data_IF_430301732559
#
_entry.id   IF_430301732559
#
_cell.length_a   1.000
_cell.length_b   1.000
_cell.length_c   1.000
_cell.angle_alpha   90.00
_cell.angle_beta   90.00
_cell.angle_gamma   90.00
#
_symmetry.space_group_name_H-M   'P 1'
#
loop_
_entity.id
_entity.type
_entity.pdbx_description
1 polymer ?
#
# COMPACT_ATOMS: atom_id res chain seq x y z
N UNK A 1 29.90 0.51 20.73
CA UNK A 1 29.87 -1.04 21.46
C UNK A 1 28.90 -1.44 22.37
N UNK A 2 27.90 -1.46 22.27
CA UNK A 2 26.79 -1.52 23.39
C UNK A 2 25.39 -1.78 23.41
N UNK A 3 24.64 -3.03 23.19
CA UNK A 3 23.21 -3.49 22.92
C UNK A 3 22.04 -2.51 22.12
N UNK A 4 21.69 -3.00 21.37
CA UNK A 4 20.53 -2.89 20.56
C UNK A 4 20.45 -4.10 20.03
N UNK A 5 20.48 -5.18 20.50
CA UNK A 5 19.59 -6.30 19.75
C UNK A 5 18.37 -6.64 20.63
N UNK A 6 17.21 -5.70 20.10
CA UNK A 6 15.82 -5.85 20.31
C UNK A 6 15.29 -7.53 20.09
N UNK A 7 14.64 -8.04 21.27
CA UNK A 7 14.53 -9.48 21.15
C UNK A 7 12.88 -9.47 20.80
N UNK A 8 12.81 -9.02 19.65
CA UNK A 8 11.58 -9.07 18.59
C UNK A 8 11.60 -8.87 17.18
N UNK A 9 12.87 -9.15 16.67
CA UNK A 9 12.66 -9.43 15.59
C UNK A 9 12.63 -10.70 14.48
N UNK A 10 11.63 -10.81 13.51
CA UNK A 10 11.60 -12.38 12.85
C UNK A 10 13.38 -12.25 12.28
N UNK A 11 13.82 -13.40 12.24
CA UNK A 11 14.84 -13.67 11.45
C UNK A 11 14.33 -13.20 10.07
N UNK A 12 15.98 -12.42 9.17
CA UNK A 12 15.19 -12.04 8.10
C UNK A 12 14.47 -13.33 6.99
N UNK A 13 15.64 -14.50 7.16
CA UNK A 13 15.57 -15.85 6.72
C UNK A 13 14.27 -16.46 6.62
N UNK A 14 13.75 -16.08 7.75
CA UNK A 14 12.09 -16.78 8.17
C UNK A 14 10.98 -15.93 7.76
N UNK A 15 11.22 -14.49 7.82
CA UNK A 15 10.49 -13.44 7.25
C UNK A 15 10.30 -13.35 5.67
N UNK A 16 11.66 -13.83 4.90
CA UNK A 16 11.44 -14.14 3.93
C UNK A 16 11.37 -15.26 3.43
N UNK A 17 11.49 -16.10 3.93
CA UNK A 17 10.62 -17.32 3.56
C UNK A 17 8.85 -17.77 3.66
N UNK A 18 8.59 -17.09 4.33
CA UNK A 18 7.11 -16.46 4.82
C UNK A 18 6.82 -15.86 3.51
N UNK A 19 7.73 -14.35 2.93
CA UNK A 19 7.19 -14.25 1.87
C UNK A 19 6.91 -14.15 0.75
N UNK A 20 7.95 -14.97 0.57
CA UNK A 20 7.87 -15.94 -0.61
C UNK A 20 6.68 -17.07 -0.90
N UNK A 21 6.79 -17.72 0.58
CA UNK A 21 5.64 -18.36 0.63
C UNK A 21 4.42 -17.94 -0.02
N UNK A 22 3.92 -16.71 0.39
CA UNK A 22 2.69 -15.97 0.20
C UNK A 22 2.50 -15.45 -0.72
N UNK A 23 3.97 -15.71 -1.98
CA UNK A 23 3.99 -15.10 -3.41
C UNK A 23 3.58 -16.40 -4.32
N UNK A 24 3.86 -17.56 -3.84
CA UNK A 24 3.76 -18.35 -4.80
C UNK A 24 2.38 -18.73 -4.21
N UNK A 25 1.69 -18.87 -3.28
CA UNK A 25 0.34 -19.19 -3.00
C UNK A 25 -0.56 -18.17 -4.25
N UNK A 26 -0.40 -16.77 -4.22
CA UNK A 26 -0.92 -15.52 -4.44
C UNK A 26 -1.15 -16.18 -6.10
N UNK A 27 0.25 -16.71 -6.56
CA UNK A 27 -0.08 -17.41 -8.29
C UNK A 27 -0.90 -18.87 -8.43
N UNK A 28 -0.44 -19.49 -7.57
CA UNK A 28 -1.31 -20.90 -7.14
C UNK A 28 -2.71 -20.80 -7.17
N UNK A 29 -3.32 -19.79 -6.80
CA UNK A 29 -5.01 -19.75 -5.90
C UNK A 29 -5.47 -18.78 -6.88
N UNK A 30 -4.62 -17.67 -7.16
CA UNK A 30 -5.12 -16.80 -7.84
C UNK A 30 -4.91 -16.27 -9.16
N UNK A 31 -3.44 -17.13 -9.51
CA UNK A 31 -3.15 -16.64 -10.99
C UNK A 31 -2.32 -15.62 -11.01
N UNK A 32 -2.08 -14.63 -9.77
CA UNK A 32 -2.05 -13.05 -10.26
C UNK A 32 -0.56 -12.46 -8.84
N UNK A 33 0.31 -12.26 -9.49
CA UNK A 33 1.15 -11.68 -8.54
C UNK A 33 1.19 -10.54 -7.95
N UNK A 34 2.00 -10.16 -7.01
CA UNK A 34 2.19 -9.17 -5.92
C UNK A 34 1.92 -7.87 -6.88
N UNK A 35 1.33 -7.07 -7.07
CA UNK A 35 1.58 -5.75 -7.71
C UNK A 35 0.53 -4.94 -6.48
N UNK A 36 1.09 -3.37 -6.62
CA UNK A 36 0.41 -2.21 -5.64
C UNK A 36 0.00 -1.25 -6.91
N UNK A 37 0.72 -1.30 -7.88
CA UNK A 37 1.06 0.00 -8.79
C UNK A 37 -0.61 0.12 -10.02
N UNK A 38 -1.11 -0.73 -10.27
CA UNK A 38 -2.35 -1.24 -11.09
C UNK A 38 -3.29 -0.69 -10.25
N UNK A 39 -3.48 -0.81 -8.93
CA UNK A 39 -5.16 -0.75 -8.28
C UNK A 39 -4.73 0.55 -8.19
N UNK A 40 -4.15 1.64 -7.82
CA UNK A 40 -4.38 3.03 -7.65
C UNK A 40 -5.04 3.53 -8.76
N UNK A 41 -4.48 3.42 -10.23
CA UNK A 41 -4.87 4.03 -11.29
C UNK A 41 -6.62 3.28 -11.57
N UNK A 42 -6.68 2.38 -11.17
CA UNK A 42 -8.22 1.46 -11.19
C UNK A 42 -8.83 1.87 -10.63
N UNK A 43 -8.04 2.16 -8.87
CA UNK A 43 -9.11 3.19 -7.60
C UNK A 43 -9.52 4.56 -8.46
N UNK A 44 -8.77 4.99 -8.69
CA UNK A 44 -8.63 6.52 -9.59
C UNK A 44 -9.92 6.69 -10.64
N UNK A 45 -9.80 5.29 -11.75
CA UNK A 45 -10.91 5.36 -12.56
C UNK A 45 -12.01 4.75 -12.13
N UNK A 46 -12.27 3.89 -11.04
CA UNK A 46 -13.61 3.82 -10.55
C UNK A 46 -13.95 5.16 -9.74
N UNK A 47 -13.41 6.30 -9.46
CA UNK A 47 -13.76 7.07 -8.75
C UNK A 47 -14.17 8.60 -10.10
N UNK A 48 -13.41 8.45 -10.99
CA UNK A 48 -13.70 9.44 -11.88
C UNK A 48 -15.18 8.92 -12.88
N UNK A 49 -15.30 7.79 -12.59
CA UNK A 49 -16.72 7.47 -12.61
C UNK A 49 -18.16 7.64 -12.57
N UNK A 50 -17.44 7.82 -10.91
CA UNK A 50 -18.57 8.32 -10.24
C UNK A 50 -19.00 9.68 -10.26
N UNK A 51 -17.47 10.86 -10.49
CA UNK A 51 -17.78 11.84 -10.63
C UNK A 51 -18.53 12.38 -11.90
N UNK A 52 -18.81 11.65 -12.92
CA UNK A 52 -19.19 12.11 -14.32
C UNK A 52 -20.23 11.02 -14.84
N UNK A 53 -21.25 11.23 -13.88
CA UNK A 53 -22.27 10.39 -14.87
C UNK A 53 -23.51 11.46 -15.38
N UNK A 54 -22.87 12.07 -16.41
CA UNK A 54 -23.71 13.07 -17.11
C UNK A 54 -23.44 12.68 -18.77
N UNK A 55 -21.62 11.81 -18.78
CA UNK A 55 -21.19 11.44 -19.82
C UNK A 55 -21.51 10.23 -19.96
N UNK A 56 -21.55 9.58 -19.29
CA UNK A 56 -21.40 7.63 -19.20
C UNK A 56 -22.57 6.93 -19.63
N UNK A 57 -23.92 7.47 -19.62
CA UNK A 57 -24.86 6.90 -19.25
C UNK A 57 -25.38 6.83 -21.23
N UNK A 58 -24.50 6.60 -22.05
CA UNK A 58 -24.28 6.65 -23.85
C UNK A 58 -23.31 5.49 -24.07
N UNK A 59 -22.67 5.04 -23.59
CA UNK A 59 -21.91 4.23 -24.07
C UNK A 59 -21.82 2.79 -23.10
N UNK A 60 -22.60 1.75 -24.42
CA UNK A 60 -22.34 0.57 -23.82
C UNK A 60 -21.63 0.11 -23.21
N UNK A 61 -19.91 0.52 -22.81
CA UNK A 61 -19.37 -0.36 -22.24
C UNK A 61 -19.28 -0.37 -20.56
N UNK A 62 -20.72 0.57 -20.08
CA UNK A 62 -20.76 0.60 -18.65
C UNK A 62 -21.10 -0.66 -18.50
N UNK A 63 -22.35 -1.30 -18.76
CA UNK A 63 -23.31 -2.23 -18.42
C UNK A 63 -22.70 -3.59 -18.36
N UNK A 64 -21.37 -3.66 -19.20
CA UNK A 64 -20.47 -4.54 -18.66
C UNK A 64 -19.78 -4.92 -17.47
N UNK A 65 -19.27 -3.83 -16.92
CA UNK A 65 -18.52 -3.82 -16.13
C UNK A 65 -19.25 -3.55 -14.91
N UNK A 66 -19.56 -4.41 -14.30
CA UNK A 66 -19.70 -4.76 -12.14
C UNK A 66 -18.74 -4.34 -12.05
N UNK A 67 -18.66 -3.12 -11.20
CA UNK A 67 -17.20 -2.93 -10.47
C UNK A 67 -17.28 -4.00 -9.07
N UNK A 68 -16.25 -4.75 -9.86
CA UNK A 68 -15.86 -5.77 -9.04
C UNK A 68 -14.66 -6.16 -8.58
N UNK A 69 -14.72 -6.20 -7.05
CA UNK A 69 -13.36 -6.10 -6.02
C UNK A 69 -12.60 -6.51 -7.34
N UNK A 70 -11.47 -6.39 -7.23
CA UNK A 70 -10.43 -6.83 -8.18
C UNK A 70 -9.44 -7.77 -7.09
N UNK A 71 -8.76 -8.89 -7.54
CA UNK A 71 -7.98 -9.15 -6.78
C UNK A 71 -6.62 -8.42 -5.77
N UNK A 72 -6.12 -7.75 -6.56
CA UNK A 72 -4.86 -6.29 -5.99
C UNK A 72 -5.41 -5.46 -5.46
N UNK A 73 -7.04 -5.01 -4.88
CA UNK A 73 -7.71 -4.46 -4.41
C UNK A 73 -7.73 -5.25 -2.93
N UNK A 74 -8.41 -6.50 -3.18
CA UNK A 74 -8.17 -7.46 -1.94
C UNK A 74 -6.86 -7.62 -1.30
N UNK A 75 -5.87 -7.50 -2.00
CA UNK A 75 -4.80 -8.30 -1.50
C UNK A 75 -4.19 -6.79 -1.16
N UNK A 76 -4.41 -5.25 -1.54
CA UNK A 76 -3.86 -4.08 -0.85
C UNK A 76 -4.51 -3.65 0.96
N UNK A 77 -5.98 -4.19 0.71
CA UNK A 77 -7.09 -4.40 1.92
C UNK A 77 -6.49 -5.14 2.96
N UNK A 78 -6.03 -6.73 2.19
CA UNK A 78 -5.24 -8.08 3.06
C UNK A 78 -4.26 -7.20 3.69
N UNK A 79 -3.18 -6.22 3.28
CA UNK A 79 -1.69 -6.10 3.60
C UNK A 79 -2.44 -5.32 5.36
N UNK A 80 -3.09 -3.57 4.65
CA UNK A 80 -3.45 -3.22 5.61
C UNK A 80 -4.31 -3.44 6.70
N UNK A 81 -5.28 -4.44 6.37
CA UNK A 81 -5.72 -5.14 8.25
C UNK A 81 -4.33 -6.37 8.76
N UNK A 82 -4.07 -6.79 8.27
CA UNK A 82 -2.98 -7.78 8.42
C UNK A 82 -1.56 -7.00 9.31
N UNK A 83 -1.65 -5.76 8.62
CA UNK A 83 -0.53 -5.08 9.12
C UNK A 83 -0.70 -4.59 10.54
N UNK A 84 -2.22 -3.82 10.41
CA UNK A 84 -2.75 -2.95 11.51
C UNK A 84 -2.70 -4.45 13.11
N UNK A 85 -3.20 -5.53 12.44
CA UNK A 85 -3.76 -6.63 13.39
C UNK A 85 -2.28 -6.82 14.19
N UNK A 86 -1.34 -7.31 13.08
CA UNK A 86 0.28 -7.56 13.81
C UNK A 86 0.56 -6.54 14.29
N UNK A 87 0.79 -5.49 14.40
CA UNK A 87 0.92 -3.92 15.01
C UNK A 87 0.84 -3.62 16.29
N UNK A 88 -0.63 -4.46 16.29
CA UNK A 88 -1.91 -4.45 17.82
C UNK A 88 -1.54 -5.67 18.79
N UNK A 89 -1.52 -6.99 17.85
CA UNK A 89 -0.81 -7.77 18.57
C UNK A 89 0.43 -7.96 19.55
N UNK A 90 1.54 -7.58 18.54
CA UNK A 90 2.85 -7.25 18.52
C UNK A 90 3.16 -6.27 19.84
N UNK A 91 2.03 -4.58 20.14
CA UNK A 91 1.69 -3.96 20.83
C UNK A 91 3.13 -3.38 20.34
N UNK A 92 3.51 -2.66 19.18
CA UNK A 92 4.46 -2.38 18.35
C UNK A 92 3.32 -0.67 17.73
N UNK A 93 1.74 -0.86 18.05
CA UNK A 93 1.55 0.21 17.49
C UNK A 93 1.38 1.86 17.55
N UNK A 94 2.06 2.96 17.25
CA UNK A 94 2.53 4.24 17.47
C UNK A 94 1.81 5.05 16.36
N UNK A 95 0.84 5.66 17.46
CA UNK A 95 0.45 6.66 16.18
C UNK A 95 1.59 7.84 16.64
N UNK A 96 2.02 8.36 15.57
CA UNK A 96 3.08 9.21 15.22
C UNK A 96 2.87 10.15 14.09
N UNK A 97 2.43 11.43 14.02
CA UNK A 97 2.58 12.47 13.44
C UNK A 97 3.82 12.65 12.49
N UNK A 98 4.65 12.61 13.14
CA UNK A 98 5.81 13.04 12.77
C UNK A 98 7.02 12.16 13.41
N UNK A 99 7.79 11.00 12.66
CA UNK A 99 8.75 10.05 12.97
C UNK A 99 9.99 10.67 13.62
N UNK A 100 10.57 10.08 14.82
CA UNK A 100 11.20 10.57 15.75
C UNK A 100 12.37 10.84 14.61
N UNK A 101 12.80 10.07 13.64
CA UNK A 101 13.96 9.44 12.74
C UNK A 101 13.92 11.54 12.33
N UNK A 102 12.97 11.87 11.54
CA UNK A 102 12.01 13.28 11.09
C UNK A 102 12.11 14.34 12.08
N UNK A 103 11.68 14.07 13.58
CA UNK A 103 11.71 14.70 14.10
C UNK A 103 13.23 15.28 14.40
N UNK A 104 14.09 14.47 14.70
CA UNK A 104 15.53 14.71 14.91
C UNK A 104 16.45 15.43 13.87
N UNK A 105 15.67 15.27 12.67
CA UNK A 105 16.86 16.30 12.06
C UNK A 105 16.10 17.26 11.15
N UNK A 106 14.40 17.44 11.33
CA UNK A 106 14.09 18.50 10.58
C UNK A 106 12.50 19.08 11.95
N UNK A 107 12.71 18.97 12.79
CA UNK A 107 11.86 19.19 13.66
C UNK A 107 10.65 18.64 13.86
N UNK A 108 9.68 19.03 14.84
CA UNK A 108 8.22 18.60 14.83
C UNK A 108 7.09 18.77 13.99
N UNK A 109 7.60 19.78 12.89
CA UNK A 109 6.16 20.40 11.78
C UNK A 109 6.12 19.30 11.43
N UNK A 110 4.35 19.22 11.45
CA UNK A 110 3.49 18.25 10.91
C UNK A 110 3.56 18.87 9.97
N UNK A 111 3.21 19.91 9.44
CA UNK A 111 2.69 20.25 8.04
C UNK A 111 3.97 20.21 7.23
N UNK A 112 4.98 20.92 7.62
CA UNK A 112 6.28 20.43 6.87
C UNK A 112 6.45 18.90 5.86
N UNK A 113 6.88 18.39 7.24
CA UNK A 113 6.53 16.89 6.80
C UNK A 113 5.59 16.29 6.19
N UNK A 114 4.30 16.50 6.09
CA UNK A 114 3.37 16.25 5.09
C UNK A 114 3.20 16.96 4.06
N UNK A 115 4.32 17.59 3.68
CA UNK A 115 4.08 18.68 2.03
C UNK A 115 5.20 17.42 1.70
N UNK A 116 6.60 17.02 2.32
CA UNK A 116 7.61 16.45 1.81
C UNK A 116 7.07 15.31 1.74
N UNK A 117 6.26 14.45 2.23
CA UNK A 117 6.01 13.37 2.03
C UNK A 117 4.82 13.14 0.72
N UNK A 118 3.95 14.00 0.89
CA UNK A 118 3.70 13.94 -0.46
C UNK A 118 4.17 14.46 -1.77
N UNK A 119 5.24 15.43 -1.83
CA UNK A 119 5.77 15.31 -2.76
C UNK A 119 6.43 14.14 -3.27
N UNK A 120 7.32 13.41 -2.20
CA UNK A 120 8.35 12.26 -2.06
C UNK A 120 7.00 10.79 -2.75
N UNK A 121 5.97 11.10 -2.34
CA UNK A 121 4.89 9.98 -2.81
C UNK A 121 4.88 10.22 -3.96
N UNK A 122 4.36 11.50 -4.47
CA UNK A 122 4.16 11.97 -6.05
C UNK A 122 5.32 11.21 -7.14
N UNK A 123 6.77 11.61 -6.19
CA UNK A 123 7.81 11.14 -7.04
C UNK A 123 7.73 9.56 -7.49
N UNK A 124 7.38 9.11 -6.14
CA UNK A 124 7.84 7.47 -6.44
C UNK A 124 6.84 6.94 -6.86
N UNK A 125 5.59 7.40 -7.13
CA UNK A 125 4.58 6.94 -8.06
C UNK A 125 4.85 7.09 -9.41
N UNK A 126 5.22 7.87 -9.91
CA UNK A 126 5.71 8.44 -11.24
C UNK A 126 6.99 7.55 -11.56
N UNK A 127 7.56 7.55 -10.76
CA UNK A 127 8.92 6.29 -10.89
C UNK A 127 8.23 4.80 -10.83
N UNK A 128 7.27 4.59 -10.29
CA UNK A 128 6.97 2.79 -10.20
C UNK A 128 6.01 3.01 -11.14
N UNK A 129 5.42 3.93 -12.09
CA UNK A 129 4.53 3.97 -13.40
C UNK A 129 5.39 3.90 -14.48
N UNK A 130 7.07 4.31 -14.22
CA UNK A 130 7.76 4.38 -15.50
C UNK A 130 8.51 3.17 -15.42
N UNK A 131 8.70 2.75 -14.33
CA UNK A 131 9.16 1.50 -14.22
C UNK A 131 8.64 0.07 -14.32
N UNK A 132 7.22 0.73 -14.76
CA UNK A 132 5.66 -0.90 -14.92
C UNK A 132 6.05 -1.83 -13.50
N UNK A 133 6.24 -0.84 -12.52
CA UNK A 133 6.18 -2.09 -11.25
C UNK A 133 6.06 -1.04 -10.35
#
# INVERSE_FOLDING_TARGET
>A
MGELRDRNYWSPYFAGACAGLVLVLSVLISGNYFGASTSFVRSVGLIEQIFSAERVAQIDYFVKTTPKIDWQWMFVAGVLLGSFVAAKTSGTYKTQAVPDMWRDKFGSNVVFRGTIAFLGGTVAMFGARLADG
#
